data_IF_063578979076
#
_entry.id   IF_063578979076
#
_cell.length_a   1.000
_cell.length_b   1.000
_cell.length_c   1.000
_cell.angle_alpha   90.00
_cell.angle_beta   90.00
_cell.angle_gamma   90.00
#
_symmetry.space_group_name_H-M   'P 1'
#
loop_
_entity.id
_entity.type
_entity.pdbx_description
1 polymer ?
#
# COMPACT_ATOMS: atom_id res chain seq x y z
N UNK A 1 -31.42 0.96 -1.83
CA UNK A 1 -30.32 0.76 -1.64
C UNK A 1 -29.42 1.57 -2.50
N UNK A 2 -27.94 1.85 -2.24
CA UNK A 2 -27.40 2.86 -3.01
C UNK A 2 -27.05 2.31 -4.23
N UNK A 3 -27.18 2.74 -5.59
CA UNK A 3 -26.37 2.31 -6.75
C UNK A 3 -24.92 1.57 -6.66
N UNK A 4 -24.61 0.15 -7.20
CA UNK A 4 -23.41 -0.18 -7.13
C UNK A 4 -21.96 1.00 -7.22
N UNK A 5 -21.07 0.82 -6.92
CA UNK A 5 -19.78 1.87 -6.97
C UNK A 5 -19.39 1.23 -8.45
N UNK A 6 -19.25 2.44 -9.18
CA UNK A 6 -18.39 2.19 -11.07
C UNK A 6 -16.79 1.39 -10.13
N UNK A 7 -16.42 2.33 -9.42
CA UNK A 7 -14.94 2.05 -9.15
C UNK A 7 -14.47 1.16 -7.73
N UNK A 8 -13.77 0.57 -7.37
CA UNK A 8 -13.17 0.07 -5.86
C UNK A 8 -12.24 0.60 -5.38
N UNK A 9 -11.99 1.46 -4.77
CA UNK A 9 -10.29 1.22 -4.62
C UNK A 9 -10.13 0.11 -3.42
N UNK A 10 -8.96 -0.25 -3.30
CA UNK A 10 -8.66 -1.05 -1.82
C UNK A 10 -6.99 -0.75 -1.14
N UNK A 11 -6.56 -0.57 -0.75
CA UNK A 11 -5.56 -0.38 0.38
C UNK A 11 -4.98 -1.31 0.18
N UNK A 12 -3.45 -1.24 0.29
CA UNK A 12 -2.64 -2.70 0.13
C UNK A 12 -2.28 -2.76 1.92
N UNK A 13 -1.60 -2.19 2.70
CA UNK A 13 -1.20 -2.19 4.00
C UNK A 13 -2.49 -2.82 4.60
N UNK A 14 -2.24 -3.67 5.78
CA UNK A 14 -3.05 -4.13 6.47
C UNK A 14 -4.91 -4.66 5.60
N UNK A 15 -4.81 -4.53 4.70
CA UNK A 15 -5.66 -4.97 3.98
C UNK A 15 -5.65 -6.05 2.98
N UNK A 16 -4.66 -5.85 1.80
CA UNK A 16 -4.05 -7.30 1.37
C UNK A 16 -3.17 -7.61 1.70
N UNK A 17 -2.02 -6.94 2.64
CA UNK A 17 -0.64 -7.52 3.13
C UNK A 17 -0.63 -6.94 4.62
N UNK A 18 -0.20 -7.49 5.46
CA UNK A 18 0.41 -7.11 6.63
C UNK A 18 1.76 -6.91 6.59
N UNK A 19 2.14 -6.34 7.61
CA UNK A 19 3.51 -5.56 7.52
C UNK A 19 4.24 -5.76 8.60
N UNK A 20 5.72 -5.77 8.46
CA UNK A 20 6.81 -5.77 9.92
C UNK A 20 8.04 -4.97 9.92
N UNK A 21 8.19 -3.43 10.04
CA UNK A 21 9.57 -2.63 9.77
C UNK A 21 10.31 -3.62 10.40
N UNK A 22 10.14 -3.97 11.62
CA UNK A 22 11.11 -4.60 12.52
C UNK A 22 11.84 -5.97 11.44
N UNK A 23 10.93 -6.44 10.79
CA UNK A 23 11.58 -7.59 10.18
C UNK A 23 12.31 -7.19 9.24
N UNK A 24 12.43 -6.35 8.53
CA UNK A 24 13.70 -5.43 7.70
C UNK A 24 14.76 -4.71 8.53
N UNK A 25 14.88 -3.96 9.49
CA UNK A 25 15.67 -3.72 9.80
C UNK A 25 16.48 -5.13 10.47
N UNK A 26 15.80 -6.09 11.30
CA UNK A 26 16.86 -7.33 11.43
C UNK A 26 17.73 -7.76 10.32
N UNK A 27 16.85 -7.79 8.75
CA UNK A 27 17.37 -7.83 7.67
C UNK A 27 18.48 -7.42 7.12
N UNK A 28 18.51 -6.12 7.02
CA UNK A 28 19.64 -5.02 6.82
C UNK A 28 20.49 -5.55 8.00
N UNK A 29 20.27 -5.35 9.11
CA UNK A 29 21.25 -5.69 9.84
C UNK A 29 22.07 -7.23 9.78
N UNK A 30 21.44 -7.98 9.78
CA UNK A 30 22.38 -9.52 9.48
C UNK A 30 23.42 -9.41 8.09
N UNK A 31 22.86 -8.32 7.20
CA UNK A 31 23.51 -8.36 5.29
C UNK A 31 25.06 -7.36 6.05
N UNK A 32 24.77 -6.46 7.11
CA UNK A 32 25.67 -5.00 7.30
C UNK A 32 26.20 -5.51 8.24
N UNK A 33 26.23 -6.38 9.64
CA UNK A 33 26.46 -6.43 10.69
C UNK A 33 26.04 -5.10 11.89
N UNK A 34 25.42 -4.39 11.10
CA UNK A 34 25.15 -3.02 12.15
C UNK A 34 23.89 -3.39 13.25
N UNK A 35 23.76 -3.09 14.27
CA UNK A 35 22.97 -3.71 15.00
C UNK A 35 21.29 -3.08 14.81
N UNK A 36 20.32 -3.92 14.97
CA UNK A 36 18.79 -3.77 14.26
C UNK A 36 18.32 -2.13 14.80
N UNK A 37 18.96 -1.93 16.55
CA UNK A 37 18.51 -0.73 16.68
C UNK A 37 18.71 0.67 16.25
N UNK A 38 20.05 0.25 15.92
CA UNK A 38 20.72 1.64 14.75
C UNK A 38 20.29 1.31 13.23
N UNK A 39 19.59 0.69 12.77
CA UNK A 39 19.27 0.23 11.47
C UNK A 39 17.72 0.79 11.91
N UNK A 40 17.08 0.69 12.97
CA UNK A 40 15.72 1.17 13.21
C UNK A 40 15.65 3.26 13.69
N UNK A 41 16.87 3.58 14.37
CA UNK A 41 17.24 4.91 14.37
C UNK A 41 17.36 5.45 13.51
N UNK A 42 17.93 5.06 12.20
CA UNK A 42 18.60 5.53 10.97
C UNK A 42 17.08 5.84 10.27
N UNK A 43 16.08 4.90 10.56
CA UNK A 43 14.73 5.29 9.26
C UNK A 43 13.83 5.85 10.38
N UNK A 44 13.56 6.16 11.69
CA UNK A 44 13.17 6.91 12.79
C UNK A 44 13.70 8.31 12.85
N UNK A 45 14.73 8.15 12.72
CA UNK A 45 15.58 9.74 12.28
C UNK A 45 15.33 10.36 11.00
N UNK A 46 15.33 11.74 11.20
CA UNK A 46 14.55 12.54 10.04
C UNK A 46 13.15 11.79 9.10
N UNK A 47 12.28 11.22 9.84
CA UNK A 47 11.56 10.63 9.18
C UNK A 47 11.70 9.74 7.79
N UNK A 48 12.37 9.38 8.08
CA UNK A 48 13.22 8.60 6.44
C UNK A 48 11.86 7.86 5.87
N UNK A 49 10.93 6.88 6.48
CA UNK A 49 9.88 6.00 6.24
C UNK A 49 9.34 6.86 5.69
N UNK A 50 8.61 8.05 6.11
CA UNK A 50 7.33 8.67 5.78
C UNK A 50 7.55 9.94 4.20
N UNK A 51 9.05 10.37 4.41
CA UNK A 51 9.54 10.91 2.93
C UNK A 51 9.92 9.94 2.17
N UNK A 52 10.08 8.56 2.25
CA UNK A 52 10.14 7.69 1.34
C UNK A 52 8.74 7.75 0.77
N UNK A 53 7.66 7.43 1.38
CA UNK A 53 6.04 6.85 0.91
C UNK A 53 5.52 8.21 0.47
N UNK A 54 6.02 9.50 0.75
CA UNK A 54 5.63 10.55 0.23
C UNK A 54 6.55 11.41 -1.18
N UNK A 55 7.13 10.46 -1.20
CA UNK A 55 8.38 11.10 -2.64
C UNK A 55 9.38 12.02 -2.45
N UNK A 56 9.43 11.80 -1.03
CA UNK A 56 10.02 13.03 -0.47
C UNK A 56 11.85 12.87 -0.16
N UNK A 57 11.86 11.53 -0.54
CA UNK A 57 13.59 11.21 -0.29
C UNK A 57 13.58 9.93 -1.15
N UNK A 58 14.71 10.58 -2.33
CA UNK A 58 14.81 9.04 -3.16
C UNK A 58 15.72 7.41 -2.24
N UNK A 59 15.25 6.61 -3.23
CA UNK A 59 15.81 5.29 -2.28
C UNK A 59 17.17 4.96 -2.35
N UNK A 60 18.02 5.76 -3.68
CA UNK A 60 18.97 5.49 -4.11
C UNK A 60 19.96 6.88 -2.83
N UNK A 61 19.27 7.54 -2.58
CA UNK A 61 20.00 8.61 -1.36
C UNK A 61 19.74 7.53 -0.14
N UNK A 62 18.95 6.94 0.13
CA UNK A 62 18.74 6.51 1.41
C UNK A 62 19.74 5.26 1.59
N UNK A 63 19.89 4.92 0.55
CA UNK A 63 21.39 3.44 0.60
C UNK A 63 22.46 4.32 0.78
N UNK A 64 22.53 5.22 -0.88
CA UNK A 64 23.78 5.65 -0.32
C UNK A 64 24.26 6.59 0.83
N UNK A 65 23.09 7.17 1.98
CA UNK A 65 23.56 7.64 2.87
C UNK A 65 23.35 6.51 4.09
N UNK A 66 22.62 5.57 3.93
CA UNK A 66 23.13 4.11 4.85
C UNK A 66 24.20 3.83 4.90
N UNK A 67 25.02 3.48 3.51
CA UNK A 67 26.50 3.00 3.23
C UNK A 67 27.39 4.39 4.25
N UNK A 68 27.70 5.01 3.46
CA UNK A 68 28.02 6.60 4.17
C UNK A 68 28.46 6.46 5.74
N UNK A 69 26.69 6.12 6.11
CA UNK A 69 26.75 6.20 7.78
C UNK A 69 27.74 5.37 8.87
N UNK A 70 27.37 3.40 8.52
CA UNK A 70 27.69 3.10 8.79
C UNK A 70 29.08 2.15 8.13
N UNK A 71 29.67 2.51 7.01
CA UNK A 71 30.85 2.70 6.54
C UNK A 71 30.57 0.78 5.94
N UNK A 72 29.36 0.51 5.52
CA UNK A 72 29.05 -0.46 4.83
C UNK A 72 28.89 -0.42 3.30
N UNK A 73 29.25 -1.76 2.72
CA UNK A 73 29.49 -1.78 1.34
C UNK A 73 28.24 -2.90 0.69
N UNK A 74 27.04 -2.64 1.37
CA UNK A 74 25.96 -3.48 0.91
C UNK A 74 25.32 -3.52 -0.23
N UNK A 75 25.12 -3.95 -1.06
CA UNK A 75 24.47 -3.59 -2.13
C UNK A 75 23.27 -3.13 -2.56
N UNK A 76 23.26 -2.54 -3.62
CA UNK A 76 22.03 -1.76 -3.35
C UNK A 76 20.34 -2.51 -3.56
N UNK A 77 20.45 -3.72 -4.48
CA UNK A 77 20.03 -4.57 -4.59
C UNK A 77 19.43 -5.25 -3.43
N UNK A 78 20.84 -5.93 -2.41
CA UNK A 78 20.39 -6.65 -1.64
C UNK A 78 19.72 -5.54 -0.16
N UNK A 79 20.44 -4.62 0.04
CA UNK A 79 19.35 -3.66 0.86
C UNK A 79 18.11 -3.07 0.64
N UNK A 80 17.66 -2.89 -0.72
CA UNK A 80 16.29 -3.06 -1.46
C UNK A 80 15.45 -4.20 -0.96
N UNK A 81 16.06 -5.63 -0.67
CA UNK A 81 15.27 -6.73 -0.48
C UNK A 81 15.15 -7.30 0.47
N UNK A 82 16.31 -6.81 1.50
CA UNK A 82 16.40 -6.42 3.08
C UNK A 82 15.19 -5.88 3.18
N UNK A 83 14.94 -4.34 2.63
CA UNK A 83 13.87 -3.58 3.18
C UNK A 83 12.43 -3.63 2.81
N UNK A 84 12.56 -4.78 1.69
CA UNK A 84 11.14 -4.26 1.17
C UNK A 84 10.45 -6.02 1.51
N UNK A 85 10.97 -7.03 2.53
CA UNK A 85 10.61 -7.84 2.81
C UNK A 85 10.30 -8.49 4.38
N UNK A 86 9.39 -7.31 4.10
CA UNK A 86 8.34 -6.83 5.52
C UNK A 86 7.01 -7.74 5.37
N UNK A 87 6.39 -8.02 4.03
CA UNK A 87 5.43 -8.34 4.37
C UNK A 87 4.66 -10.10 4.26
N UNK A 88 3.69 -10.15 4.34
CA UNK A 88 2.88 -11.16 4.62
C UNK A 88 1.75 -11.23 4.15
N UNK A 89 1.00 -12.29 2.79
CA UNK A 89 -0.04 -12.03 2.35
C UNK A 89 -1.15 -12.11 3.49
N UNK A 90 -2.66 -11.70 3.31
CA UNK A 90 -3.50 -12.02 3.65
C UNK A 90 -4.75 -12.47 2.67
N UNK A 91 -4.30 -14.38 3.09
CA UNK A 91 -5.10 -15.28 2.44
C UNK A 91 -6.14 -15.12 2.19
N UNK A 92 -6.78 -14.77 3.06
CA UNK A 92 -8.32 -14.17 3.47
C UNK A 92 -9.23 -13.54 2.21
N UNK A 93 -7.74 -12.11 1.64
CA UNK A 93 -8.10 -11.29 0.42
C UNK A 93 -8.20 -11.76 -0.69
N UNK A 94 -8.15 -13.02 -0.84
CA UNK A 94 -7.53 -13.82 -2.16
C UNK A 94 -9.02 -13.88 -3.02
N UNK A 95 -9.71 -14.62 -2.64
CA UNK A 95 -11.10 -14.98 -2.76
C UNK A 95 -11.84 -13.73 -3.29
N UNK A 96 -11.79 -12.73 -2.19
CA UNK A 96 -12.15 -11.27 -3.03
C UNK A 96 -11.97 -10.79 -3.73
N UNK A 97 -10.67 -10.85 -4.35
CA UNK A 97 -10.13 -10.82 -5.20
C UNK A 97 -10.25 -11.30 -6.70
N UNK A 98 -10.21 -12.16 -6.33
CA UNK A 98 -10.73 -13.64 -7.55
C UNK A 98 -11.81 -13.39 -8.09
N UNK A 99 -13.11 -12.99 -6.89
CA UNK A 99 -14.42 -12.97 -6.80
C UNK A 99 -14.67 -11.15 -7.39
N UNK A 100 -14.17 -10.22 -7.67
CA UNK A 100 -14.05 -9.03 -8.16
C UNK A 100 -13.62 -9.09 -9.66
N UNK A 101 -12.43 -10.07 -9.78
CA UNK A 101 -12.18 -10.03 -11.16
C UNK A 101 -13.23 -10.91 -12.04
N UNK A 102 -13.65 -11.94 -11.25
CA UNK A 102 -14.41 -13.03 -12.58
C UNK A 102 -15.86 -12.20 -12.27
N UNK A 103 -16.29 -11.23 -11.50
CA UNK A 103 -17.69 -10.85 -11.90
C UNK A 103 -17.34 -9.21 -12.73
N UNK A 104 -15.93 -9.44 -12.96
CA UNK A 104 -15.94 -7.78 -13.89
C UNK A 104 -16.36 -6.49 -13.46
N UNK A 105 -16.21 -6.38 -11.88
CA UNK A 105 -16.25 -4.88 -11.14
C UNK A 105 -14.37 -4.59 -11.38
N UNK A 106 -14.76 -3.00 -11.68
CA UNK A 106 -13.49 -2.17 -11.42
C UNK A 106 -13.03 -2.16 -10.32
N UNK A 107 -11.48 -2.58 -10.26
CA UNK A 107 -11.52 -1.99 -8.87
C UNK A 107 -9.75 -1.72 -8.95
N UNK A 108 -9.08 -1.18 -7.98
CA UNK A 108 -7.39 -0.92 -7.93
C UNK A 108 -6.97 -0.78 -7.04
N UNK A 109 -5.61 -0.63 -6.47
CA UNK A 109 -4.94 -0.14 -5.32
C UNK A 109 -4.87 1.74 -5.55
N UNK A 110 -5.25 1.48 -4.00
CA UNK A 110 -4.45 3.13 -3.31
C UNK A 110 -3.64 3.39 -2.16
N UNK A 111 -2.20 3.62 -2.26
CA UNK A 111 -2.02 2.75 -1.27
C UNK A 111 -0.74 4.00 -0.83
N UNK A 112 -0.21 4.15 0.86
CA UNK A 112 1.04 4.83 1.09
C UNK A 112 1.88 3.73 0.95
N UNK A 113 3.26 3.87 0.17
CA UNK A 113 3.79 3.03 -0.43
C UNK A 113 5.89 3.92 -0.76
N UNK A 114 6.48 2.90 -1.09
CA UNK A 114 7.39 3.14 -0.83
C UNK A 114 8.61 2.26 -2.23
N UNK A 115 9.53 2.77 -2.76
CA UNK A 115 10.10 1.77 -4.11
C UNK A 115 10.44 0.67 -3.24
N UNK A 116 11.26 0.60 -2.57
CA UNK A 116 11.66 -1.04 -2.31
C UNK A 116 10.68 -2.17 -1.63
N UNK A 117 9.45 -1.22 -0.86
CA UNK A 117 8.22 -2.15 -0.64
C UNK A 117 7.44 -2.44 -1.83
N UNK A 118 7.36 -1.60 -3.00
CA UNK A 118 6.69 -1.68 -4.03
C UNK A 118 7.44 -2.54 -4.95
N UNK A 119 8.76 -2.54 -5.33
CA UNK A 119 9.55 -3.44 -6.03
C UNK A 119 9.71 -4.75 -5.43
N UNK A 120 9.46 -5.37 -3.89
CA UNK A 120 9.50 -6.25 -3.73
C UNK A 120 8.06 -7.06 -3.88
N UNK A 121 6.65 -6.17 -3.80
CA UNK A 121 5.73 -6.99 -3.95
C UNK A 121 5.53 -7.15 -5.11
N UNK A 122 5.88 -6.56 -6.12
CA UNK A 122 5.96 -6.88 -7.80
C UNK A 122 7.46 -7.83 -8.02
N UNK A 123 8.27 -8.40 -7.43
CA UNK A 123 9.40 -9.45 -7.62
C UNK A 123 9.60 -10.09 -6.91
N UNK A 124 8.59 -10.51 -5.93
CA UNK A 124 8.53 -11.47 -4.99
C UNK A 124 7.70 -12.72 -4.93
N UNK A 125 7.21 -13.99 -4.18
CA UNK A 125 6.32 -14.53 -3.81
C UNK A 125 4.88 -13.56 -4.36
N UNK A 126 4.96 -12.24 -3.94
CA UNK A 126 3.58 -11.90 -4.04
C UNK A 126 3.67 -11.08 -5.61
N UNK A 127 4.39 -11.28 -6.54
CA UNK A 127 4.29 -10.64 -8.04
C UNK A 127 2.89 -10.44 -8.67
N UNK A 128 2.04 -12.05 -7.98
CA UNK A 128 0.99 -11.58 -8.96
C UNK A 128 -0.20 -10.69 -8.10
N UNK A 129 -0.33 -10.13 -6.99
CA UNK A 129 -0.71 -9.20 -6.65
C UNK A 129 -0.93 -8.03 -7.42
N UNK A 130 0.16 -7.17 -7.55
CA UNK A 130 -0.21 -6.25 -8.90
C UNK A 130 -0.48 -6.35 -10.06
N UNK A 131 -0.70 -7.09 -10.59
CA UNK A 131 -1.43 -7.90 -11.90
C UNK A 131 -2.74 -7.75 -11.63
N UNK A 132 -3.22 -7.90 -10.30
CA UNK A 132 -4.91 -8.33 -10.13
C UNK A 132 -6.02 -7.02 -10.39
N UNK A 133 -4.89 -5.61 -9.95
CA UNK A 133 -5.88 -4.75 -9.84
C UNK A 133 -5.41 -4.02 -11.35
N UNK A 134 -6.59 -3.14 -12.33
CA UNK A 134 -6.55 -2.40 -13.34
C UNK A 134 -5.79 -0.80 -13.24
N UNK A 135 -6.08 -0.34 -11.97
CA UNK A 135 -5.48 0.62 -11.75
C UNK A 135 -4.48 0.96 -10.08
N UNK A 136 -3.68 1.47 -10.27
CA UNK A 136 -2.49 1.26 -8.86
C UNK A 136 -2.42 3.00 -9.06
N UNK A 137 -2.57 3.46 -7.62
CA UNK A 137 -1.98 4.81 -7.27
C UNK A 137 -1.02 4.37 -6.03
N UNK A 138 0.14 4.97 -6.01
CA UNK A 138 1.10 4.67 -5.14
C UNK A 138 1.73 6.25 -4.82
N UNK A 139 1.65 6.47 -3.22
CA UNK A 139 2.19 7.60 -3.07
C UNK A 139 3.35 8.08 -3.32
N UNK A 140 4.20 7.69 -3.45
CA UNK A 140 5.98 7.85 -3.77
C UNK A 140 5.88 8.16 -5.02
N UNK A 141 4.93 7.73 -6.20
CA UNK A 141 4.94 7.92 -7.73
C UNK A 141 4.05 9.27 -7.90
N UNK A 142 3.40 9.78 -7.08
CA UNK A 142 2.50 10.94 -7.24
C UNK A 142 2.76 12.22 -6.42
N UNK A 143 3.78 11.84 -5.29
CA UNK A 143 4.47 12.90 -4.55
C UNK A 143 3.21 13.46 -3.32
N UNK A 144 2.54 12.41 -3.01
CA UNK A 144 1.60 12.68 -2.47
C UNK A 144 0.58 11.43 -1.88
N UNK A 145 1.06 11.15 -0.15
CA UNK A 145 0.46 10.43 0.36
C UNK A 145 -1.34 10.72 1.23
N UNK A 146 -2.18 9.71 1.24
CA UNK A 146 -3.09 9.39 2.35
C UNK A 146 -2.89 9.54 3.54
N UNK A 147 -3.39 10.76 4.31
CA UNK A 147 -4.83 11.32 4.24
C UNK A 147 -5.09 12.56 3.16
N UNK A 148 -3.63 12.72 2.48
CA UNK A 148 -4.17 14.31 2.36
C UNK A 148 -5.37 14.30 0.71
N UNK A 149 -6.07 15.33 0.17
CA UNK A 149 -6.88 15.21 -0.59
C UNK A 149 -6.59 14.98 -2.05
N UNK A 150 -5.03 15.74 -2.18
CA UNK A 150 -4.52 15.38 -3.43
C UNK A 150 -4.85 14.15 -4.01
N UNK A 151 -4.31 12.84 -3.47
CA UNK A 151 -4.00 11.52 -3.49
C UNK A 151 -5.54 10.98 -4.17
N UNK A 152 -6.52 11.50 -3.27
CA UNK A 152 -8.00 11.07 -3.89
C UNK A 152 -8.14 11.68 -5.12
N UNK A 153 -8.25 13.15 -5.04
CA UNK A 153 -8.52 13.63 -6.20
C UNK A 153 -7.78 12.72 -7.77
N UNK A 154 -6.27 12.41 -7.69
CA UNK A 154 -5.31 12.20 -8.79
C UNK A 154 -6.41 10.88 -9.13
N UNK A 155 -6.78 9.82 -7.86
CA UNK A 155 -6.85 8.37 -8.07
C UNK A 155 -8.46 8.37 -9.01
N UNK A 156 -8.96 9.37 -8.25
CA UNK A 156 -10.59 9.69 -9.10
C UNK A 156 -10.35 10.18 -10.42
N UNK A 157 -10.04 11.45 -10.68
CA UNK A 157 -8.95 11.73 -12.41
C UNK A 157 -8.64 10.29 -13.14
N UNK A 158 -7.70 9.62 -12.59
CA UNK A 158 -7.21 8.33 -13.08
C UNK A 158 -8.22 7.30 -13.82
N UNK A 159 -9.38 7.34 -12.80
CA UNK A 159 -10.52 6.06 -13.12
C UNK A 159 -11.55 6.77 -14.21
N UNK A 160 -11.48 7.75 -13.64
CA UNK A 160 -12.46 8.71 -15.13
C UNK A 160 -14.20 8.58 -14.05
N UNK A 161 -14.55 8.74 -12.72
CA UNK A 161 -15.26 8.10 -12.27
C UNK A 161 -15.80 9.26 -11.30
N UNK A 162 -16.92 9.84 -11.02
CA UNK A 162 -17.59 10.67 -10.20
C UNK A 162 -17.29 10.19 -8.74
N UNK A 163 -17.02 11.18 -7.91
CA UNK A 163 -16.55 10.76 -6.51
C UNK A 163 -17.59 9.81 -5.79
N UNK A 164 -19.18 10.31 -6.16
CA UNK A 164 -19.45 8.79 -5.29
C UNK A 164 -19.80 7.67 -5.68
N UNK A 165 -19.68 7.62 -6.92
CA UNK A 165 -19.39 5.77 -7.50
C UNK A 165 -18.21 5.56 -6.96
N UNK A 166 -17.06 6.16 -6.39
CA UNK A 166 -16.04 5.52 -5.86
C UNK A 166 -16.35 4.68 -4.72
N UNK A 167 -16.33 3.46 -4.46
CA UNK A 167 -16.26 3.04 -3.03
C UNK A 167 -14.52 2.69 -2.88
N UNK A 168 -13.97 2.86 -1.30
CA UNK A 168 -12.96 2.64 -0.69
C UNK A 168 -12.79 2.28 0.99
N UNK A 169 -11.79 1.07 0.70
CA UNK A 169 -11.56 0.42 2.05
C UNK A 169 -10.27 0.31 2.40
N UNK A 170 -9.81 0.71 3.53
CA UNK A 170 -8.78 1.26 4.29
C UNK A 170 -8.72 1.03 5.76
N UNK A 171 -7.78 0.38 6.31
CA UNK A 171 -7.46 -0.02 7.94
C UNK A 171 -7.43 1.29 8.55
N UNK A 172 -7.12 2.61 8.28
CA UNK A 172 -6.62 3.84 8.83
C UNK A 172 -8.14 4.87 8.56
N UNK A 173 -8.68 5.20 9.97
CA UNK A 173 -9.66 5.75 9.95
C UNK A 173 -9.70 7.24 9.54
N UNK A 174 -8.60 7.68 9.62
CA UNK A 174 -7.83 9.33 9.33
C UNK A 174 -8.06 9.42 7.15
N UNK A 175 -7.83 8.21 6.68
CA UNK A 175 -7.76 7.87 5.78
C UNK A 175 -9.29 7.74 4.96
N UNK A 176 -10.23 7.02 5.60
CA UNK A 176 -11.20 6.70 5.23
C UNK A 176 -12.17 7.92 5.14
N UNK A 177 -12.17 8.82 6.66
CA UNK A 177 -12.61 9.97 6.59
C UNK A 177 -12.20 11.37 5.88
N UNK A 178 -10.47 11.49 5.00
CA UNK A 178 -10.40 12.17 4.23
C UNK A 178 -10.88 11.24 2.37
N UNK A 179 -11.30 10.41 2.38
CA UNK A 179 -12.13 9.72 1.29
C UNK A 179 -13.47 10.14 1.31
N UNK A 180 -13.96 10.03 2.42
CA UNK A 180 -15.58 10.82 2.67
C UNK A 180 -15.27 12.09 2.52
N UNK A 181 -14.67 13.22 2.77
CA UNK A 181 -14.21 14.96 2.74
C UNK A 181 -14.11 15.06 1.06
N UNK A 182 -13.89 14.41 -0.02
CA UNK A 182 -14.52 14.38 -1.00
C UNK A 182 -15.03 13.70 -2.00
N UNK A 183 -16.29 13.17 -1.11
CA UNK A 183 -17.58 12.78 -1.79
C UNK A 183 -17.18 11.64 -2.01
N UNK A 184 -15.90 10.51 -1.68
CA UNK A 184 -16.32 8.90 -2.27
C UNK A 184 -17.29 8.27 -0.83
N UNK A 185 -17.91 6.79 -1.62
CA UNK A 185 -18.27 6.37 -0.14
C UNK A 185 -16.82 5.12 0.25
N UNK A 186 -16.82 5.23 1.85
CA UNK A 186 -15.77 4.94 1.73
C UNK A 186 -15.78 4.18 3.79
N UNK A 187 -15.24 3.04 3.60
CA UNK A 187 -15.70 2.12 4.86
C UNK A 187 -13.89 1.76 5.53
N UNK A 188 -14.23 1.74 7.05
CA UNK A 188 -12.57 1.14 7.89
C UNK A 188 -12.71 -0.44 7.27
N UNK A 189 -11.65 -1.16 7.02
CA UNK A 189 -11.40 -1.95 6.51
C UNK A 189 -10.92 -3.11 8.56
N UNK A 190 -12.12 -3.98 8.37
CA UNK A 190 -11.50 -4.78 9.71
C UNK A 190 -11.33 -6.22 9.27
N UNK A 191 -11.82 -6.75 8.36
CA UNK A 191 -11.72 -8.55 8.15
C UNK A 191 -12.49 -8.39 6.74
N UNK A 192 -11.85 -9.84 5.72
CA UNK A 192 -12.67 -9.93 4.63
C UNK A 192 -13.80 -9.79 4.77
N UNK A 193 -14.71 -10.71 5.77
CA UNK A 193 -16.03 -10.69 5.96
C UNK A 193 -16.88 -9.23 6.04
N UNK A 194 -16.01 -8.56 6.62
CA UNK A 194 -16.96 -7.33 6.73
C UNK A 194 -17.06 -6.21 5.30
N UNK A 195 -15.89 -6.25 5.01
CA UNK A 195 -15.69 -5.71 2.94
C UNK A 195 -16.64 -6.29 2.51
N UNK A 196 -16.94 -7.80 2.42
CA UNK A 196 -17.71 -8.54 1.37
C UNK A 196 -19.49 -8.22 2.21
N UNK A 197 -19.80 -8.18 3.32
CA UNK A 197 -21.00 -7.26 3.73
C UNK A 197 -21.06 -6.04 2.95
N UNK A 198 -20.31 -4.88 2.92
CA UNK A 198 -19.68 -3.63 3.26
C UNK A 198 -19.67 -3.73 1.35
N UNK A 199 -19.35 -4.63 0.75
CA UNK A 199 -19.37 -4.33 -0.92
C UNK A 199 -21.25 -5.08 -1.16
N UNK A 200 -21.84 -5.80 -0.54
CA UNK A 200 -23.06 -6.83 -0.70
C UNK A 200 -24.29 -5.55 -0.79
N UNK A 201 -24.38 -5.01 0.55
CA UNK A 201 -24.65 -3.78 1.07
C UNK A 201 -24.85 -2.69 0.00
N UNK A 202 -23.99 -2.42 -0.50
CA UNK A 202 -23.58 -1.34 -2.15
C UNK A 202 -23.85 -2.32 -3.61
N UNK A 203 -24.47 -3.78 -3.50
CA UNK A 203 -25.04 -3.98 -4.27
C UNK A 203 -23.68 -4.85 -5.03
N UNK A 204 -22.95 -4.95 -4.68
CA UNK A 204 -21.51 -5.46 -4.93
C UNK A 204 -21.52 -7.24 -4.71
N UNK A 205 -22.21 -7.85 -5.54
CA UNK A 205 -22.29 -9.43 -5.24
C UNK A 205 -21.31 -10.72 -5.49
N UNK A 206 -20.51 -11.02 -4.67
CA UNK A 206 -19.49 -11.17 -4.81
C UNK A 206 -19.63 -12.58 -5.29
N UNK A 207 -20.50 -13.74 -5.08
CA UNK A 207 -20.82 -14.95 -5.23
C UNK A 207 -20.27 -16.04 -4.47
N UNK A 208 -20.09 -15.56 -3.00
CA UNK A 208 -18.93 -16.15 -2.32
C UNK A 208 -19.84 -16.64 -1.12
#
# INVERSE_FOLDING_TARGET
MKPPPQFIFLDAGNVLVSFDYTKGFQQIAAETGVLPDQVEDFYTRDNVQSRLENGGLDWHEVHSTFCRHFSSDISFELFGRAAGNIFTLKLEMIPVLASLQRNRFRFGLLSNSCRPHWDYLCNSQYSLLPHAFQTIVLSHEVFVGKPDKAIYHYAQKKVGVPAHQIFFCDDLSCNVDAARTVGWDAEIFTTAQQLIRDLNDRGVCLGM
#
